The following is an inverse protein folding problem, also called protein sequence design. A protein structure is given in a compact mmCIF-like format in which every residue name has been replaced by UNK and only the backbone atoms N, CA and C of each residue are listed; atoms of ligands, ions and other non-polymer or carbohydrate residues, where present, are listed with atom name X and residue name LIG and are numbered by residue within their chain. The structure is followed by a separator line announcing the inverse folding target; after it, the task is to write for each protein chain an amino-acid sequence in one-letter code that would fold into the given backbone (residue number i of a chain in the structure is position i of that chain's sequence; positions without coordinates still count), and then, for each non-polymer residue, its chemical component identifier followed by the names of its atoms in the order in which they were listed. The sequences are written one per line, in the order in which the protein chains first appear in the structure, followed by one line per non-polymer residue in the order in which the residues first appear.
data_IF_713885744313
#
_entry.id   IF_713885744313
#
_cell.length_a   1.000
_cell.length_b   1.000
_cell.length_c   1.000
_cell.angle_alpha   90.00
_cell.angle_beta   90.00
_cell.angle_gamma   90.00
#
_symmetry.space_group_name_H-M   'P 1'
#
loop_
_entity.id
_entity.type
_entity.pdbx_description
1 polymer ?
#
# COMPACT_ATOMS: atom_id res chain seq x y z
N UNK A 1 3.29 -49.56 -44.67
CA UNK A 1 3.41 -47.90 -44.07
C UNK A 1 1.93 -47.58 -44.30
N UNK A 2 0.95 -46.46 -43.69
CA UNK A 2 0.36 -45.98 -43.43
C UNK A 2 0.17 -45.38 -42.10
N UNK A 3 0.38 -43.85 -41.72
CA UNK A 3 0.28 -43.72 -40.14
C UNK A 3 -1.07 -42.95 -40.10
N UNK A 4 -2.31 -42.81 -39.74
CA UNK A 4 -3.36 -42.04 -39.06
C UNK A 4 -3.18 -41.89 -38.31
N UNK A 5 -2.87 -40.07 -38.20
CA UNK A 5 -2.70 -39.44 -37.33
C UNK A 5 -4.50 -38.64 -36.53
N UNK A 6 -4.64 -39.42 -35.48
CA UNK A 6 -5.95 -38.69 -35.29
C UNK A 6 -5.92 -37.75 -34.00
N UNK A 7 -5.64 -36.67 -34.44
CA UNK A 7 -6.07 -34.64 -33.76
C UNK A 7 -7.27 -35.01 -33.28
N UNK A 8 -7.16 -35.34 -32.63
CA UNK A 8 -8.54 -35.03 -30.93
C UNK A 8 -8.01 -33.90 -30.56
N UNK A 9 -8.56 -32.91 -31.06
CA UNK A 9 -8.49 -31.08 -30.57
C UNK A 9 -9.23 -31.63 -29.20
N UNK A 10 -8.54 -31.34 -28.08
CA UNK A 10 -8.97 -30.88 -27.13
C UNK A 10 -9.57 -29.32 -27.26
N UNK A 11 -10.72 -29.54 -27.01
CA UNK A 11 -11.58 -27.97 -26.70
C UNK A 11 -11.21 -27.58 -25.20
N UNK A 12 -9.93 -26.81 -24.96
CA UNK A 12 -9.80 -26.28 -24.15
C UNK A 12 -10.91 -25.03 -23.58
N UNK A 13 -11.76 -25.87 -23.06
CA UNK A 13 -12.95 -24.68 -22.39
C UNK A 13 -12.42 -23.58 -21.43
N UNK A 14 -12.02 -22.25 -21.75
CA UNK A 14 -11.76 -21.33 -20.59
C UNK A 14 -13.41 -20.99 -20.32
N UNK A 15 -13.73 -21.72 -19.50
CA UNK A 15 -14.99 -20.99 -19.09
C UNK A 15 -14.79 -20.10 -17.97
N UNK A 16 -14.77 -19.38 -17.74
CA UNK A 16 -14.75 -18.39 -16.44
C UNK A 16 -15.91 -17.59 -16.20
N UNK A 17 -16.80 -18.61 -15.44
CA UNK A 17 -17.50 -17.92 -14.87
C UNK A 17 -17.25 -17.33 -13.94
N UNK A 18 -17.18 -15.66 -13.66
CA UNK A 18 -16.91 -15.34 -12.77
C UNK A 18 -18.23 -13.98 -12.44
N UNK A 19 -19.35 -13.96 -12.30
CA UNK A 19 -19.66 -12.99 -11.17
C UNK A 19 -19.28 -12.57 -10.35
N UNK A 20 -18.49 -12.21 -10.23
CA UNK A 20 -17.96 -11.54 -8.55
C UNK A 20 -18.35 -10.24 -8.61
N UNK A 21 -18.79 -10.25 -7.25
CA UNK A 21 -19.44 -8.78 -5.97
C UNK A 21 -17.49 -8.44 -6.19
N UNK A 22 -17.86 -7.25 -6.36
CA UNK A 22 -16.79 -6.45 -6.03
C UNK A 22 -16.30 -6.02 -4.75
N UNK A 23 -14.88 -6.93 -4.01
CA UNK A 23 -14.58 -7.56 -2.71
C UNK A 23 -13.28 -7.48 -3.21
N UNK A 24 -12.54 -6.78 -2.28
CA UNK A 24 -10.88 -6.83 -2.11
C UNK A 24 -10.03 -7.56 -3.32
N UNK A 25 -10.22 -6.80 -4.82
CA UNK A 25 -10.28 -7.93 -5.90
C UNK A 25 -9.66 -6.79 -6.76
N UNK A 26 -8.07 -5.78 -6.43
CA UNK A 26 -7.46 -4.99 -7.15
C UNK A 26 -7.25 -6.13 -8.52
N UNK A 27 -7.49 -5.61 -9.84
CA UNK A 27 -6.75 -6.06 -10.63
C UNK A 27 -5.61 -5.82 -10.94
N UNK A 28 -4.09 -7.18 -10.71
CA UNK A 28 -2.86 -6.98 -10.73
C UNK A 28 -2.67 -5.51 -11.18
N UNK A 29 -2.20 -4.39 -10.72
CA UNK A 29 -1.97 -2.96 -11.55
C UNK A 29 -0.23 -3.42 -12.10
N UNK A 30 0.47 -4.34 -11.28
CA UNK A 30 1.53 -4.71 -12.02
C UNK A 30 2.46 -5.55 -11.83
N UNK A 31 2.81 -6.28 -13.10
CA UNK A 31 3.86 -7.29 -13.13
C UNK A 31 4.84 -7.65 -12.14
N UNK A 32 5.43 -8.61 -12.19
CA UNK A 32 6.53 -8.98 -11.17
C UNK A 32 7.75 -8.47 -11.40
N UNK A 33 8.16 -8.07 -12.56
CA UNK A 33 9.04 -7.20 -13.10
C UNK A 33 8.89 -5.40 -12.68
N UNK A 34 7.63 -5.74 -12.85
CA UNK A 34 7.55 -3.93 -12.88
C UNK A 34 7.50 -3.48 -11.58
N UNK A 35 7.03 -4.78 -10.62
CA UNK A 35 6.98 -4.55 -9.09
C UNK A 35 8.56 -4.22 -8.17
N UNK A 36 8.91 -5.31 -9.14
CA UNK A 36 10.28 -5.36 -8.46
C UNK A 36 11.28 -4.16 -9.27
N UNK A 37 10.97 -3.81 -10.12
CA UNK A 37 11.28 -2.43 -10.38
C UNK A 37 11.48 -1.18 -9.87
N UNK A 38 9.72 -1.06 -9.57
CA UNK A 38 9.41 0.07 -8.67
C UNK A 38 9.66 0.35 -7.17
N UNK A 39 10.17 -1.14 -6.78
CA UNK A 39 10.76 -1.32 -5.41
C UNK A 39 12.21 -0.73 -5.32
N UNK A 40 12.85 -1.60 -6.10
CA UNK A 40 14.18 -0.73 -6.31
C UNK A 40 14.65 1.18 -6.28
N UNK A 41 13.48 1.59 -7.31
CA UNK A 41 13.44 3.15 -7.41
C UNK A 41 12.90 3.54 -6.46
N UNK A 42 12.02 3.16 -5.42
CA UNK A 42 11.18 3.36 -4.53
C UNK A 42 12.42 3.31 -3.16
N UNK A 43 13.42 2.40 -3.50
CA UNK A 43 14.81 2.65 -1.83
C UNK A 43 15.46 3.80 -1.28
N UNK A 44 15.04 4.22 -0.27
CA UNK A 44 15.19 5.67 0.52
C UNK A 44 17.25 5.42 0.32
N UNK A 45 17.63 6.79 -0.64
CA UNK A 45 18.73 7.13 -0.49
C UNK A 45 19.21 7.45 1.46
N UNK A 46 20.21 6.33 1.61
CA UNK A 46 20.82 6.54 2.85
C UNK A 46 22.31 5.88 2.75
N UNK A 47 23.36 5.43 3.35
CA UNK A 47 24.78 4.67 3.92
C UNK A 47 24.10 3.95 4.52
N UNK A 48 23.31 3.95 5.74
CA UNK A 48 22.84 2.79 6.25
C UNK A 48 22.12 1.62 5.79
N UNK A 49 22.81 0.50 5.64
CA UNK A 49 22.52 -0.68 5.14
C UNK A 49 21.53 -0.89 5.57
N UNK A 50 21.52 -1.39 6.70
CA UNK A 50 20.13 -1.91 7.78
C UNK A 50 19.31 -1.04 7.26
N UNK A 51 18.86 -0.01 7.24
CA UNK A 51 17.37 0.78 6.41
C UNK A 51 17.11 0.29 4.91
N UNK A 52 18.55 0.02 4.04
CA UNK A 52 18.26 -0.15 2.73
C UNK A 52 17.72 -1.66 2.78
N UNK A 53 18.02 -2.65 3.49
CA UNK A 53 17.63 -4.16 3.42
C UNK A 53 16.35 -4.37 3.88
N UNK A 54 16.08 -3.55 4.78
CA UNK A 54 15.08 -3.53 6.06
C UNK A 54 13.49 -2.86 5.36
N UNK A 55 13.43 -1.92 5.23
CA UNK A 55 12.56 -1.02 4.98
C UNK A 55 12.13 -0.99 3.50
N UNK A 56 11.00 -1.57 2.70
CA UNK A 56 10.97 -2.06 1.90
C UNK A 56 9.66 -1.12 1.85
N UNK A 57 9.34 -0.51 0.23
CA UNK A 57 8.28 -0.14 -0.31
C UNK A 57 7.29 -0.95 -0.62
N UNK A 58 6.27 -0.67 -0.42
CA UNK A 58 4.87 -1.56 -0.27
C UNK A 58 3.45 -0.72 -1.54
N UNK A 59 3.58 -1.77 -2.56
CA UNK A 59 2.11 -1.31 -3.46
C UNK A 59 1.15 -1.91 -2.84
N UNK A 60 -0.05 -0.91 -3.31
CA UNK A 60 -1.45 -1.57 -2.49
C UNK A 60 -1.88 -2.83 -3.39
N UNK A 61 -1.66 -3.44 -4.24
CA UNK A 61 -1.84 -4.68 -4.64
C UNK A 61 -1.42 -6.47 -3.84
N UNK A 62 -0.19 -5.72 -2.87
CA UNK A 62 0.54 -6.91 -2.02
C UNK A 62 -0.54 -6.80 -0.77
N UNK A 63 -1.39 -6.16 -0.80
CA UNK A 63 -2.44 -6.12 0.37
C UNK A 63 -1.76 -6.69 2.01
N UNK A 64 -0.80 -5.15 2.27
CA UNK A 64 -0.12 -5.33 3.63
C UNK A 64 -1.18 -5.53 4.89
N UNK A 65 -2.13 -4.89 4.95
CA UNK A 65 -3.47 -4.77 5.38
C UNK A 65 -4.48 -5.63 5.85
N UNK A 66 -4.47 -7.25 4.95
CA UNK A 66 -5.19 -8.09 5.44
C UNK A 66 -5.36 -8.79 6.80
N UNK A 67 -4.29 -8.40 7.41
CA UNK A 67 -4.33 -8.88 8.99
C UNK A 67 -3.16 -8.39 9.21
N UNK A 68 -3.14 -8.28 10.97
CA UNK A 68 -2.22 -7.57 11.88
C UNK A 68 -1.20 -8.48 11.70
N UNK A 69 0.00 -7.99 11.72
CA UNK A 69 1.09 -8.33 11.21
C UNK A 69 2.57 -8.35 12.15
N UNK A 70 1.76 -6.92 13.30
CA UNK A 70 2.67 -6.58 13.99
C UNK A 70 4.23 -5.33 13.42
N UNK A 71 4.15 -5.45 12.32
CA UNK A 71 5.14 -4.91 11.51
C UNK A 71 4.90 -2.95 12.01
N UNK A 72 5.68 -2.27 11.74
CA UNK A 72 5.80 -1.36 11.81
C UNK A 72 6.17 -0.57 10.33
N UNK A 73 5.08 0.06 9.97
CA UNK A 73 4.91 0.69 8.37
C UNK A 73 5.05 2.42 8.67
N UNK A 74 5.24 3.11 7.76
CA UNK A 74 5.85 4.32 7.35
C UNK A 74 4.54 4.67 6.05
N UNK A 75 4.10 5.77 6.02
CA UNK A 75 2.87 5.87 4.92
C UNK A 75 3.22 7.79 4.85
N UNK A 76 3.45 8.16 3.99
CA UNK A 76 3.43 9.48 2.96
C UNK A 76 2.08 9.58 2.87
N UNK A 77 1.51 10.31 3.30
CA UNK A 77 -0.03 10.70 3.16
C UNK A 77 -0.17 12.55 2.99
N UNK A 78 -1.68 12.86 2.31
CA UNK A 78 -1.89 14.17 2.74
C UNK A 78 -3.66 14.13 3.05
N UNK A 79 -4.49 14.92 3.28
CA UNK A 79 -5.53 14.88 3.48
C UNK A 79 -6.01 15.77 1.90
N UNK A 80 -5.36 16.72 1.61
CA UNK A 80 -6.00 17.15 0.66
C UNK A 80 -4.76 18.12 -0.59
N UNK A 81 -4.81 18.06 -1.61
CA UNK A 81 -4.14 18.62 -3.06
C UNK A 81 -3.36 19.98 -2.92
N UNK A 82 -3.94 20.44 -1.88
CA UNK A 82 -3.30 21.86 -1.97
C UNK A 82 -2.22 21.95 -0.46
N UNK A 83 -2.65 20.37 0.58
CA UNK A 83 -1.39 20.51 2.01
C UNK A 83 -0.47 19.73 1.33
N UNK A 84 0.47 20.16 2.41
CA UNK A 84 1.55 19.41 2.52
C UNK A 84 1.44 18.05 2.81
N UNK A 85 2.85 17.32 2.19
CA UNK A 85 3.11 15.64 2.68
C UNK A 85 3.50 15.35 4.21
N UNK A 86 2.91 14.48 4.35
CA UNK A 86 3.09 14.13 5.95
C UNK A 86 3.60 13.00 5.63
N UNK A 87 4.69 12.15 6.98
CA UNK A 87 5.06 10.99 7.36
C UNK A 87 4.32 10.83 8.53
N UNK A 88 3.61 9.46 8.71
CA UNK A 88 3.37 8.88 9.80
C UNK A 88 3.77 7.46 10.22
N UNK A 89 4.73 7.26 11.27
CA UNK A 89 4.66 5.75 11.57
C UNK A 89 3.78 5.37 12.33
N UNK A 90 3.62 4.25 12.22
CA UNK A 90 2.72 3.40 13.33
C UNK A 90 2.72 1.82 12.78
N UNK A 91 2.37 1.59 14.46
CA UNK A 91 2.20 -0.89 14.04
C UNK A 91 1.28 -1.05 14.22
N UNK A 92 0.79 -2.06 13.05
CA UNK A 92 0.02 -2.51 12.20
C UNK A 92 -0.29 -3.58 13.29
N UNK A 93 -0.42 -3.36 15.07
CA UNK A 93 -1.24 -3.73 15.92
C UNK A 93 -2.28 -4.40 15.93
N UNK A 94 -3.16 -3.01 15.48
CA UNK A 94 -5.13 -3.13 15.60
C UNK A 94 -5.63 -2.09 14.22
N UNK A 95 -6.64 -2.18 14.04
CA UNK A 95 -7.81 -1.16 13.24
C UNK A 95 -8.04 -0.09 14.12
N UNK A 96 -7.54 1.16 13.30
CA UNK A 96 -7.55 2.22 14.14
C UNK A 96 -7.82 2.94 13.29
N UNK A 97 -7.77 4.53 13.88
CA UNK A 97 -7.05 5.64 13.44
C UNK A 97 -5.68 5.80 13.89
N UNK A 98 -5.09 6.06 12.83
CA UNK A 98 -3.69 6.10 13.31
C UNK A 98 -2.86 7.61 13.47
N UNK A 99 -3.87 8.62 12.74
CA UNK A 99 -3.03 9.84 12.83
C UNK A 99 -3.95 11.12 12.47
N UNK A 100 -3.85 12.03 12.93
CA UNK A 100 -4.62 13.18 12.07
C UNK A 100 -3.70 14.55 11.86
N UNK A 101 -4.50 14.82 10.94
CA UNK A 101 -3.80 16.64 10.26
C UNK A 101 -4.97 17.19 9.81
N UNK A 102 -5.08 18.29 10.73
CA UNK A 102 -6.02 19.35 10.16
C UNK A 102 -7.03 18.63 10.32
N UNK A 103 -8.37 18.87 9.20
CA UNK A 103 -9.22 18.27 9.10
C UNK A 103 -9.38 16.99 8.46
N UNK A 104 -8.44 15.98 8.64
CA UNK A 104 -7.99 15.42 8.22
C UNK A 104 -7.71 13.64 8.97
N UNK A 105 -8.08 12.03 9.07
CA UNK A 105 -7.82 11.42 9.60
C UNK A 105 -7.42 10.19 9.11
N UNK A 106 -5.60 9.71 9.16
CA UNK A 106 -5.58 8.35 8.19
C UNK A 106 -6.19 7.39 9.65
N UNK A 107 -6.56 6.26 8.99
CA UNK A 107 -7.37 5.19 9.29
C UNK A 107 -6.45 3.74 8.79
N UNK A 108 -6.44 2.91 9.45
CA UNK A 108 -6.39 1.77 8.89
C UNK A 108 -7.97 0.84 9.38
N UNK A 109 -8.43 -0.11 7.99
CA UNK A 109 -9.90 -0.97 7.90
C UNK A 109 -9.41 -2.44 8.13
N UNK A 110 -9.63 -3.30 8.75
CA UNK A 110 -9.66 -4.72 8.78
C UNK A 110 -10.58 -5.04 7.19
N UNK A 111 -10.31 -6.21 6.18
CA UNK A 111 -10.83 -6.58 5.69
C UNK A 111 -11.82 -7.38 5.76
N UNK A 112 -12.50 -7.21 7.55
CA UNK A 112 -13.66 -7.57 7.82
C UNK A 112 -14.80 -6.89 7.34
N UNK A 113 -14.40 -5.83 7.32
CA UNK A 113 -15.42 -4.12 6.64
C UNK A 113 -15.85 -4.61 4.71
N UNK A 114 -15.19 -5.67 4.29
CA UNK A 114 -15.68 -6.15 2.51
C UNK A 114 -15.41 -5.29 1.91
N UNK A 115 -15.78 -4.31 1.63
CA UNK A 115 -16.36 -3.27 0.96
C UNK A 115 -14.89 -1.85 1.24
N UNK A 116 -13.87 -1.99 2.63
CA UNK A 116 -13.44 -0.77 2.48
C UNK A 116 -12.18 -2.05 3.13
N UNK A 117 -10.97 -2.02 2.69
CA UNK A 117 -10.09 -2.86 3.14
C UNK A 117 -8.65 -1.69 3.39
N UNK A 118 -7.67 -1.80 4.38
CA UNK A 118 -6.27 -1.07 4.51
C UNK A 118 -6.75 0.33 4.59
N UNK A 119 -5.53 1.10 4.19
CA UNK A 119 -5.44 2.41 4.79
C UNK A 119 -6.87 3.27 3.33
N UNK A 120 -6.74 4.20 4.66
CA UNK A 120 -8.14 5.54 3.91
C UNK A 120 -7.81 6.84 4.93
N UNK A 121 -7.85 8.15 3.96
CA UNK A 121 -8.18 9.33 4.28
C UNK A 121 -9.94 9.39 5.09
N UNK A 122 -9.70 9.69 5.86
CA UNK A 122 -11.17 10.74 6.15
C UNK A 122 -11.07 11.88 6.34
N UNK A 123 -12.24 12.62 5.76
CA UNK A 123 -12.51 13.82 6.43
C UNK A 123 -13.39 14.27 7.20
N UNK A 124 -13.55 15.06 8.13
CA UNK A 124 -14.19 15.86 9.13
C UNK A 124 -15.42 16.30 8.43
N UNK A 125 -16.51 16.28 9.36
CA UNK A 125 -17.77 16.62 9.43
C UNK A 125 -18.63 16.94 10.37
N UNK A 126 -19.44 17.39 10.30
CA UNK A 126 -20.21 17.57 11.58
C UNK A 126 -20.73 16.43 12.37
N UNK A 127 -20.65 15.45 12.23
CA UNK A 127 -21.19 14.23 12.53
C UNK A 127 -19.99 13.39 12.01
N UNK A 128 -18.96 13.52 12.47
CA UNK A 128 -17.59 12.48 12.25
C UNK A 128 -16.79 12.42 11.04
N UNK A 129 -16.01 11.36 11.00
CA UNK A 129 -15.35 11.48 9.45
C UNK A 129 -15.64 10.64 8.54
N UNK A 130 -16.44 11.18 7.10
CA UNK A 130 -16.19 10.52 6.32
C UNK A 130 -15.08 9.91 5.23
N UNK A 131 -15.06 8.72 4.89
CA UNK A 131 -14.01 8.55 3.85
C UNK A 131 -13.53 9.32 2.67
N UNK A 132 -12.88 10.15 2.45
CA UNK A 132 -13.00 10.56 1.06
C UNK A 132 -12.19 9.98 -0.10
N UNK A 133 -10.75 8.93 0.52
CA UNK A 133 -9.76 8.43 -0.19
C UNK A 133 -9.36 6.69 0.39
N UNK A 134 -9.20 5.85 -0.31
CA UNK A 134 -8.80 4.87 -0.24
C UNK A 134 -7.58 4.41 -0.98
N UNK A 135 -6.61 4.02 -0.23
CA UNK A 135 -4.94 4.06 -0.47
C UNK A 135 -4.94 2.79 -2.05
N UNK A 136 -5.71 1.92 -2.35
CA UNK A 136 -6.08 1.11 -2.83
C UNK A 136 -6.55 2.16 -4.61
N UNK A 137 -7.29 2.72 -4.39
CA UNK A 137 -7.85 3.42 -5.02
C UNK A 137 -7.69 4.40 -5.32
N UNK A 138 -6.07 5.32 -4.77
CA UNK A 138 -5.99 6.83 -5.19
C UNK A 138 -4.80 6.17 -6.13
N UNK A 139 -5.11 6.21 -7.63
CA UNK A 139 -4.39 5.92 -8.70
C UNK A 139 -2.94 6.93 -9.25
N UNK A 140 -3.67 8.21 -8.50
CA UNK A 140 -2.62 9.38 -8.78
C UNK A 140 -1.88 9.98 -7.69
N UNK A 141 -1.76 9.10 -6.35
CA UNK A 141 -0.79 9.22 -5.54
C UNK A 141 -1.20 10.67 -5.38
N UNK A 142 -2.78 10.63 -5.41
CA UNK A 142 -3.17 12.38 -5.26
C UNK A 142 -2.81 12.68 -3.51
N UNK A 143 -3.27 11.57 -2.40
CA UNK A 143 -3.50 11.89 -0.94
C UNK A 143 -2.35 10.28 -0.78
N UNK A 144 -2.20 9.37 -1.10
CA UNK A 144 -0.71 8.72 -0.48
C UNK A 144 0.11 8.65 -1.35
N UNK A 145 1.20 9.37 -1.27
CA UNK A 145 2.39 9.14 -1.62
C UNK A 145 3.23 8.00 -2.16
N UNK A 146 3.61 7.07 -0.83
CA UNK A 146 4.44 5.82 -0.70
C UNK A 146 3.84 5.16 0.96
N UNK A 147 4.08 4.22 0.83
CA UNK A 147 4.07 3.26 1.81
C UNK A 147 5.32 2.27 2.69
N UNK A 148 6.04 2.20 3.36
CA UNK A 148 7.03 1.45 3.64
C UNK A 148 6.89 0.48 4.61
N UNK A 149 7.23 -0.46 4.28
CA UNK A 149 7.19 -1.65 6.10
C UNK A 149 8.96 -1.85 6.47
N UNK A 150 8.85 -1.88 7.65
CA UNK A 150 9.70 -2.29 8.40
C UNK A 150 9.82 -3.69 8.32
N UNK A 151 10.82 -4.58 8.11
CA UNK A 151 11.12 -5.69 8.15
C UNK A 151 11.69 -6.67 9.39
N UNK A 152 12.60 -5.51 10.30
CA UNK A 152 13.00 -5.77 11.37
C UNK A 152 12.34 -5.80 13.02
N UNK A 153 12.63 -5.85 13.65
CA UNK A 153 12.03 -5.45 15.22
C UNK A 153 11.83 -4.44 15.54
N UNK A 154 11.51 -3.64 16.73
CA UNK A 154 11.01 -2.33 16.68
C UNK A 154 12.63 -1.45 17.05
N UNK A 155 13.47 -2.59 17.25
CA UNK A 155 14.68 -1.95 18.21
C UNK A 155 15.65 -0.40 17.15
N UNK A 156 15.39 -0.85 16.16
CA UNK A 156 16.13 -0.20 14.88
C UNK A 156 15.28 0.77 13.58
N UNK A 157 14.22 1.04 14.70
CA UNK A 157 13.22 1.77 13.30
C UNK A 157 14.05 3.39 12.98
N UNK A 158 13.51 3.72 11.56
CA UNK A 158 14.72 4.44 11.08
C UNK A 158 13.68 5.43 11.17
N UNK A 159 14.15 6.93 11.48
CA UNK A 159 13.96 8.07 11.50
C UNK A 159 13.81 8.91 10.28
N UNK A 160 12.16 8.55 9.65
CA UNK A 160 11.77 9.26 8.47
C UNK A 160 11.38 10.31 8.04
N UNK A 161 12.03 11.53 7.58
CA UNK A 161 11.43 13.03 7.14
C UNK A 161 10.99 13.34 5.70
N UNK A 162 10.57 13.85 5.72
CA UNK A 162 10.32 14.60 4.45
C UNK A 162 11.11 16.42 4.28
N UNK A 163 12.04 16.29 3.26
CA UNK A 163 12.68 17.03 2.45
C UNK A 163 11.68 18.56 2.21
N UNK A 164 12.23 19.68 1.78
CA UNK A 164 11.21 20.91 1.32
C UNK A 164 11.20 20.54 -0.19
N UNK A 165 11.49 19.74 -1.34
CA UNK A 165 11.27 18.75 -2.63
C UNK A 165 10.17 17.62 -1.98
N UNK A 166 9.56 17.31 -0.95
CA UNK A 166 8.90 16.16 -0.61
C UNK A 166 9.00 14.70 -1.02
N UNK A 167 10.41 14.81 -0.56
CA UNK A 167 11.53 13.35 -0.67
C UNK A 167 11.62 12.96 0.57
N UNK A 168 11.28 11.78 0.84
CA UNK A 168 11.50 10.67 2.33
C UNK A 168 13.24 10.87 2.00
N UNK A 169 13.99 10.83 3.56
CA UNK A 169 14.95 10.67 3.79
C UNK A 169 15.09 10.20 5.10
N UNK A 170 15.88 9.64 5.64
CA UNK A 170 16.28 9.25 7.27
C UNK A 170 17.20 10.57 7.61
N UNK A 171 16.24 10.84 9.08
CA UNK A 171 16.92 12.26 9.53
C UNK A 171 18.66 11.95 9.85
N UNK A 172 19.35 12.41 9.02
CA UNK A 172 20.55 12.36 9.42
C UNK A 172 20.74 12.97 11.06
N UNK A 173 21.48 12.20 12.00
CA UNK A 173 21.86 12.93 13.52
C UNK A 173 22.68 13.94 13.81
#
# INVERSE_FOLDING_TARGET
MKKKLSILGTSTLIGISTTSLVACNTPQKYTPEELKKLKEENKINTANQEIKDNLEWIAPQEKPFNEVDDKYYYVVWRGDEKLEWKITKFKSDNFKTIDKFNDFELQILPPKNKIICGLLIGEKKDWGYKPIKKWMDDKNNSHFKSVYRWNLEENNLPDLVIDDKSNIKVKEE
#
